data_IF_018113459939
#
_entry.id   IF_018113459939
#
_cell.length_a   1.000
_cell.length_b   1.000
_cell.length_c   1.000
_cell.angle_alpha   90.00
_cell.angle_beta   90.00
_cell.angle_gamma   90.00
#
_symmetry.space_group_name_H-M   'P 1'
#
loop_
_entity.id
_entity.type
_entity.pdbx_description
1 polymer ?
#
# COMPACT_ATOMS: atom_id res chain seq x y z
N UNK A 1 -16.19 -7.29 -21.81
CA UNK A 1 -16.78 -6.72 -20.37
C UNK A 1 -15.31 -6.35 -19.76
N UNK A 2 -15.08 -5.55 -18.90
CA UNK A 2 -14.38 -5.39 -17.46
C UNK A 2 -15.06 -6.23 -16.63
N UNK A 3 -14.63 -6.91 -16.09
CA UNK A 3 -14.79 -7.63 -14.37
C UNK A 3 -13.95 -6.93 -13.11
N UNK A 4 -14.55 -6.91 -12.00
CA UNK A 4 -14.05 -6.18 -11.47
C UNK A 4 -13.65 -7.58 -9.70
N UNK A 5 -12.64 -7.86 -9.42
CA UNK A 5 -12.77 -8.52 -8.37
C UNK A 5 -12.27 -8.11 -7.07
N UNK A 6 -12.66 -8.66 -5.79
CA UNK A 6 -11.83 -7.97 -4.77
C UNK A 6 -12.25 -9.05 -3.67
N UNK A 7 -11.06 -9.00 -2.94
CA UNK A 7 -10.41 -10.48 -1.54
C UNK A 7 -11.36 -9.04 -0.53
N UNK A 8 -12.25 -10.00 0.20
CA UNK A 8 -13.01 -8.82 1.00
C UNK A 8 -12.36 -9.75 2.65
N UNK A 9 -11.82 -9.20 3.57
CA UNK A 9 -11.53 -9.56 5.21
C UNK A 9 -12.45 -8.59 6.12
N UNK A 10 -13.00 -7.84 5.38
CA UNK A 10 -13.62 -6.46 6.21
C UNK A 10 -14.78 -5.92 5.46
N UNK A 11 -15.86 -6.61 5.80
CA UNK A 11 -17.01 -5.98 4.52
C UNK A 11 -17.55 -4.52 4.84
N UNK A 12 -17.02 -4.11 6.11
CA UNK A 12 -17.85 -2.52 6.26
C UNK A 12 -16.10 -1.13 5.38
N UNK A 13 -15.18 -1.90 5.61
CA UNK A 13 -14.20 -1.33 4.82
C UNK A 13 -14.88 -1.73 3.20
N UNK A 14 -14.81 -2.99 2.77
CA UNK A 14 -15.32 -2.56 1.49
C UNK A 14 -16.58 -1.85 0.89
N UNK A 15 -17.40 -1.94 1.40
CA UNK A 15 -19.04 -1.64 1.10
C UNK A 15 -18.58 0.22 1.57
N UNK A 16 -17.48 0.80 2.24
CA UNK A 16 -17.04 2.29 2.29
C UNK A 16 -16.21 2.81 1.32
N UNK A 17 -15.15 2.12 0.54
CA UNK A 17 -14.17 1.89 -0.18
C UNK A 17 -14.11 2.00 -1.69
N UNK A 18 -14.27 0.33 -1.43
CA UNK A 18 -13.56 -0.42 -2.90
C UNK A 18 -15.27 -0.66 -3.57
N UNK A 19 -16.26 -0.87 -3.16
CA UNK A 19 -17.58 -1.07 -3.15
C UNK A 19 -18.23 0.18 -4.46
N UNK A 20 -18.43 1.33 -3.65
CA UNK A 20 -18.63 2.58 -4.09
C UNK A 20 -17.61 3.18 -5.99
N UNK A 21 -16.59 2.42 -5.38
CA UNK A 21 -15.51 3.16 -6.27
C UNK A 21 -15.97 2.17 -7.44
N UNK A 22 -15.96 1.22 -7.74
CA UNK A 22 -16.21 -0.07 -8.61
C UNK A 22 -17.59 0.20 -8.84
N UNK A 23 -18.24 0.70 -8.30
CA UNK A 23 -19.84 0.74 -8.53
C UNK A 23 -20.22 2.04 -9.64
N UNK A 24 -19.64 3.07 -9.54
CA UNK A 24 -18.77 4.39 -10.05
C UNK A 24 -18.80 4.28 -11.17
N UNK A 25 -18.04 3.47 -11.65
CA UNK A 25 -16.90 3.19 -12.81
C UNK A 25 -17.58 1.72 -13.59
N UNK A 26 -18.27 1.14 -13.12
CA UNK A 26 -18.81 -0.45 -13.43
C UNK A 26 -19.56 0.24 -14.81
N UNK A 27 -19.54 -0.58 -15.81
CA UNK A 27 -20.49 -0.34 -17.29
C UNK A 27 -21.63 -1.46 -16.78
N UNK A 28 -22.45 -1.54 -18.07
CA UNK A 28 -23.59 -2.20 -17.36
C UNK A 28 -23.87 -3.86 -17.66
N UNK A 29 -22.53 -4.21 -18.87
CA UNK A 29 -22.09 -5.74 -18.75
C UNK A 29 -20.68 -6.13 -17.71
N UNK A 30 -20.70 -5.09 -17.07
CA UNK A 30 -19.41 -5.64 -15.95
C UNK A 30 -20.22 -6.43 -14.90
N UNK A 31 -19.32 -7.65 -14.13
CA UNK A 31 -19.09 -8.44 -13.08
C UNK A 31 -18.46 -7.89 -12.24
N UNK A 32 -19.11 -8.19 -11.10
CA UNK A 32 -18.21 -7.91 -9.95
C UNK A 32 -18.06 -9.48 -9.20
N UNK A 33 -16.95 -9.45 -8.69
CA UNK A 33 -16.27 -10.66 -8.81
C UNK A 33 -16.30 -10.18 -6.90
N UNK A 34 -16.76 -10.65 -5.89
CA UNK A 34 -16.23 -9.83 -4.71
C UNK A 34 -16.77 -11.10 -3.82
N UNK A 35 -15.22 -11.95 -3.03
CA UNK A 35 -15.43 -13.19 -3.09
C UNK A 35 -14.91 -12.62 -1.02
N UNK A 36 -15.57 -13.05 -0.15
CA UNK A 36 -15.11 -12.85 1.46
C UNK A 36 -14.93 -13.93 1.96
N UNK A 37 -13.13 -13.80 2.43
CA UNK A 37 -12.71 -14.48 2.98
C UNK A 37 -12.87 -15.08 4.28
N UNK A 38 -13.82 -14.33 5.10
CA UNK A 38 -14.73 -14.95 6.55
C UNK A 38 -15.35 -15.99 6.06
N UNK A 39 -15.20 -16.80 6.64
CA UNK A 39 -14.99 -18.35 6.66
C UNK A 39 -14.41 -19.28 6.07
N UNK A 40 -13.44 -18.95 5.19
CA UNK A 40 -12.66 -19.64 4.10
C UNK A 40 -11.22 -20.18 5.32
N UNK A 41 -11.10 -20.10 6.28
CA UNK A 41 -10.05 -20.52 7.46
C UNK A 41 -8.96 -19.81 7.06
N UNK A 42 -7.64 -20.66 6.47
CA UNK A 42 -6.58 -19.89 6.32
C UNK A 42 -6.45 -19.54 4.94
N UNK A 43 -7.54 -18.93 3.87
CA UNK A 43 -7.17 -18.26 2.73
C UNK A 43 -6.15 -17.45 2.21
N UNK A 44 -5.45 -17.72 2.36
CA UNK A 44 -3.98 -16.21 2.26
C UNK A 44 -4.97 -15.51 0.72
N UNK A 45 -4.45 -14.12 0.59
CA UNK A 45 -4.55 -13.15 -0.76
C UNK A 45 -4.07 -14.12 -1.98
N UNK A 46 -3.05 -14.80 -1.71
CA UNK A 46 -2.99 -15.48 -3.29
C UNK A 46 -3.70 -16.72 -3.38
N UNK A 47 -4.25 -17.64 -2.43
CA UNK A 47 -5.58 -18.21 -3.12
C UNK A 47 -6.80 -17.74 -3.12
N UNK A 48 -7.49 -16.20 -2.72
CA UNK A 48 -8.30 -15.54 -3.14
C UNK A 48 -8.45 -15.29 -4.35
N UNK A 49 -6.90 -14.50 -4.84
CA UNK A 49 -6.79 -14.00 -5.99
C UNK A 49 -6.31 -15.15 -7.07
N UNK A 50 -6.14 -16.52 -6.56
CA UNK A 50 -6.57 -17.37 -7.70
C UNK A 50 -8.02 -17.79 -8.07
N UNK A 51 -8.65 -17.76 -7.17
CA UNK A 51 -10.20 -18.28 -7.22
C UNK A 51 -10.88 -16.69 -8.08
N UNK A 52 -10.48 -15.39 -8.08
CA UNK A 52 -10.60 -14.59 -8.79
C UNK A 52 -10.36 -14.99 -10.44
N UNK A 53 -9.34 -15.03 -10.45
CA UNK A 53 -9.11 -15.74 -11.76
C UNK A 53 -9.62 -16.86 -12.51
N UNK A 54 -9.96 -17.88 -11.83
CA UNK A 54 -10.86 -19.05 -12.21
C UNK A 54 -12.08 -18.79 -12.36
N UNK A 55 -12.69 -17.56 -12.15
CA UNK A 55 -13.84 -17.14 -12.15
C UNK A 55 -13.98 -16.20 -13.47
N UNK A 56 -13.14 -15.53 -13.05
CA UNK A 56 -13.14 -14.18 -14.55
C UNK A 56 -13.12 -15.33 -15.67
N UNK A 57 -12.24 -15.99 -16.28
CA UNK A 57 -11.74 -17.40 -17.20
C UNK A 57 -12.88 -17.85 -17.43
N UNK A 58 -13.78 -17.68 -16.82
CA UNK A 58 -15.30 -18.32 -17.21
C UNK A 58 -16.03 -17.31 -17.50
N UNK A 59 -15.57 -16.24 -17.92
CA UNK A 59 -16.72 -15.03 -18.23
C UNK A 59 -16.49 -15.12 -19.94
N UNK A 60 -17.53 -14.97 -20.74
CA UNK A 60 -17.23 -14.78 -21.96
C UNK A 60 -17.34 -13.06 -22.39
N UNK A 61 -15.95 -13.47 -23.42
CA UNK A 61 -15.94 -11.78 -23.61
C UNK A 61 -15.17 -10.91 -22.98
N UNK A 62 -14.51 -11.66 -21.79
CA UNK A 62 -13.83 -10.65 -20.93
C UNK A 62 -12.43 -9.88 -21.68
N UNK A 63 -12.42 -8.63 -21.35
CA UNK A 63 -11.40 -7.57 -21.72
C UNK A 63 -10.85 -7.55 -20.86
N UNK A 64 -10.89 -7.51 -19.60
CA UNK A 64 -9.93 -7.48 -18.68
C UNK A 64 -10.57 -7.83 -17.25
N UNK A 65 -9.65 -8.18 -16.14
CA UNK A 65 -10.08 -8.39 -14.65
C UNK A 65 -9.72 -7.46 -13.69
N UNK A 66 -10.31 -6.32 -13.26
CA UNK A 66 -9.31 -5.12 -12.72
C UNK A 66 -9.42 -5.84 -10.77
N UNK A 67 -8.56 -6.49 -10.07
CA UNK A 67 -8.27 -6.70 -9.14
C UNK A 67 -8.35 -5.26 -8.02
N UNK A 68 -8.92 -4.87 -7.09
CA UNK A 68 -8.83 -3.64 -6.57
C UNK A 68 -9.02 -4.38 -4.81
N UNK A 69 -7.76 -3.99 -3.82
CA UNK A 69 -8.19 -4.02 -2.72
C UNK A 69 -9.10 -3.42 -2.08
N UNK A 70 -9.91 -4.12 -0.61
CA UNK A 70 -11.10 -3.37 -0.21
C UNK A 70 -11.12 -2.35 0.45
N UNK A 71 -9.51 -1.65 0.65
CA UNK A 71 -9.47 0.12 1.20
C UNK A 71 -8.81 0.67 0.02
N UNK A 72 -9.06 0.23 -1.16
CA UNK A 72 -9.14 1.16 -2.29
C UNK A 72 -9.95 1.64 -3.17
N UNK A 73 -10.34 3.10 -3.21
CA UNK A 73 -11.45 3.46 -3.95
C UNK A 73 -11.07 4.16 -5.40
N UNK A 74 -11.37 3.55 -6.65
CA UNK A 74 -11.71 4.70 -7.76
C UNK A 74 -12.10 5.57 -8.14
N UNK A 75 -11.38 6.12 -8.31
CA UNK A 75 -12.01 8.30 -8.33
C UNK A 75 -12.12 8.41 -9.84
N UNK A 76 -10.75 7.98 -10.78
CA UNK A 76 -10.97 7.70 -11.96
C UNK A 76 -12.68 7.51 -12.58
N UNK A 77 -13.17 8.79 -13.35
CA UNK A 77 -14.59 8.60 -13.98
C UNK A 77 -14.15 7.98 -15.45
N UNK A 78 -12.87 7.90 -16.00
CA UNK A 78 -12.35 7.42 -17.17
C UNK A 78 -11.88 5.79 -17.08
N UNK A 79 -12.07 5.42 -16.08
CA UNK A 79 -11.30 4.27 -15.52
C UNK A 79 -12.04 2.83 -16.73
N UNK A 80 -12.54 2.94 -17.20
CA UNK A 80 -12.64 1.67 -17.62
C UNK A 80 -12.18 1.90 -19.24
N UNK A 81 -11.88 3.06 -20.00
CA UNK A 81 -11.37 3.56 -21.17
C UNK A 81 -10.07 3.59 -21.10
N UNK A 82 -9.55 3.66 -20.12
CA UNK A 82 -7.91 3.89 -19.12
C UNK A 82 -7.59 2.47 -19.51
N UNK A 83 -8.21 1.98 -18.56
CA UNK A 83 -7.88 0.18 -18.70
C UNK A 83 -8.31 -0.83 -19.86
N UNK A 84 -8.95 -0.25 -21.11
CA UNK A 84 -8.92 -0.80 -22.50
C UNK A 84 -7.80 -0.14 -23.03
N UNK A 85 -7.32 1.12 -22.96
CA UNK A 85 -6.49 1.96 -23.27
C UNK A 85 -4.93 1.11 -23.10
N UNK A 86 -4.55 0.85 -21.78
CA UNK A 86 -3.27 0.42 -21.18
C UNK A 86 -2.93 -1.22 -21.63
N UNK A 87 -4.24 -1.79 -21.87
CA UNK A 87 -4.04 -2.89 -22.59
C UNK A 87 -4.24 -3.36 -23.77
N UNK A 88 -4.05 -2.28 -24.35
CA UNK A 88 -4.66 -2.62 -25.97
C UNK A 88 -3.28 -3.27 -26.64
N UNK A 89 -1.85 -3.02 -25.80
CA UNK A 89 -0.93 -3.42 -26.46
C UNK A 89 -1.15 -4.74 -26.24
N UNK A 90 -1.19 -5.82 -26.93
CA UNK A 90 -0.47 -7.10 -26.79
C UNK A 90 0.79 -7.41 -26.26
N UNK A 91 1.97 -6.81 -25.99
CA UNK A 91 2.59 -7.13 -25.21
C UNK A 91 2.69 -6.67 -23.78
N UNK A 92 1.38 -5.90 -23.52
CA UNK A 92 1.79 -5.52 -22.34
C UNK A 92 0.66 -6.72 -21.28
N UNK A 93 1.31 -7.42 -20.27
CA UNK A 93 0.80 -8.35 -19.32
C UNK A 93 -0.13 -8.34 -17.95
N UNK A 94 0.18 -6.80 -17.56
CA UNK A 94 -0.52 -6.34 -16.38
C UNK A 94 -0.17 -4.94 -16.13
N UNK A 95 -1.13 -4.37 -15.77
CA UNK A 95 -1.02 -3.02 -15.54
C UNK A 95 -1.69 -1.86 -13.84
N UNK A 96 -0.61 -1.12 -13.29
CA UNK A 96 -1.20 -0.76 -11.94
C UNK A 96 -1.19 0.82 -12.04
N UNK A 97 -1.71 1.63 -11.13
CA UNK A 97 -1.52 3.14 -10.87
C UNK A 97 -0.20 3.34 -10.09
N UNK A 98 0.26 2.50 -9.87
CA UNK A 98 1.59 2.67 -8.89
C UNK A 98 2.63 1.43 -9.16
N UNK A 99 3.76 1.68 -9.57
CA UNK A 99 5.15 1.21 -9.44
C UNK A 99 6.64 1.47 -9.67
N UNK A 100 6.96 0.80 -9.86
CA UNK A 100 8.61 1.87 -10.10
C UNK A 100 9.67 0.49 -10.99
N UNK A 101 10.77 0.93 -11.20
CA UNK A 101 11.58 0.61 -11.81
C UNK A 101 13.45 0.46 -10.93
N UNK A 102 14.05 -0.50 -11.24
CA UNK A 102 14.93 -0.83 -10.30
C UNK A 102 14.64 -1.20 -9.05
N UNK A 103 13.33 -2.17 -8.46
CA UNK A 103 13.20 -2.68 -7.40
C UNK A 103 13.58 -3.93 -7.46
N UNK A 104 14.26 -3.73 -6.17
CA UNK A 104 14.87 -5.12 -5.72
C UNK A 104 13.91 -5.92 -4.77
N UNK A 105 13.47 -5.59 -4.28
CA UNK A 105 12.41 -6.21 -3.21
C UNK A 105 10.75 -6.04 -2.92
N UNK A 106 10.25 -6.95 -2.40
CA UNK A 106 8.64 -6.46 -2.13
C UNK A 106 8.24 -4.68 -1.75
N UNK A 107 9.21 -4.36 -1.43
CA UNK A 107 8.93 -2.54 -1.21
C UNK A 107 9.20 -2.25 -2.41
N UNK A 108 8.10 -1.86 -3.73
CA UNK A 108 8.34 -1.30 -4.67
C UNK A 108 8.64 0.08 -4.53
N UNK A 109 8.63 0.83 -3.52
CA UNK A 109 8.22 2.50 -3.36
C UNK A 109 10.44 2.43 -3.41
N UNK A 110 11.07 1.68 -3.00
CA UNK A 110 12.15 2.39 -3.22
C UNK A 110 12.93 1.95 -3.93
N UNK A 111 12.08 1.57 -5.50
CA UNK A 111 12.67 1.70 -6.35
C UNK A 111 13.91 2.83 -7.05
N UNK A 112 14.02 2.87 -7.71
CA UNK A 112 15.14 4.10 -8.62
C UNK A 112 14.30 5.04 -9.51
N UNK A 113 13.32 4.71 -9.94
CA UNK A 113 12.32 5.26 -10.52
C UNK A 113 10.76 4.84 -10.16
N UNK A 114 10.23 5.60 -9.00
CA UNK A 114 8.39 5.47 -8.53
C UNK A 114 7.70 6.39 -10.04
N UNK A 115 6.35 5.69 -10.17
CA UNK A 115 5.59 6.04 -10.69
C UNK A 115 3.91 5.91 -10.33
N UNK A 116 3.60 6.91 -9.52
CA UNK A 116 2.70 6.41 -9.11
C UNK A 116 1.54 7.80 -9.54
N UNK A 117 -0.24 7.21 -9.41
CA UNK A 117 -1.25 8.33 -9.46
C UNK A 117 -2.45 7.87 -8.24
N UNK A 118 -1.59 7.63 -7.16
CA UNK A 118 -2.55 7.60 -6.43
C UNK A 118 -2.56 8.68 -4.92
N UNK A 119 -3.61 8.80 -4.07
CA UNK A 119 -2.99 9.43 -2.79
C UNK A 119 -3.48 8.31 -1.30
N UNK A 120 -2.92 8.51 -0.40
CA UNK A 120 -3.06 8.03 0.99
C UNK A 120 -4.19 8.65 1.31
N UNK A 121 -5.44 7.99 2.19
CA UNK A 121 -6.07 8.47 2.80
C UNK A 121 -5.87 8.08 4.38
N UNK A 122 -5.25 8.47 5.71
CA UNK A 122 -5.72 7.44 7.02
C UNK A 122 -6.28 8.00 7.67
N UNK A 123 -7.05 6.68 8.26
CA UNK A 123 -7.58 6.78 9.35
C UNK A 123 -7.46 7.63 10.46
N UNK A 124 -6.13 7.13 11.02
CA UNK A 124 -5.87 8.48 12.34
C UNK A 124 -5.89 9.86 12.00
N UNK A 125 -6.15 10.14 10.70
CA UNK A 125 -6.22 11.82 10.45
C UNK A 125 -7.75 11.67 9.76
N UNK A 126 -9.29 11.13 10.35
CA UNK A 126 -10.31 11.32 10.24
C UNK A 126 -10.44 11.23 8.82
N UNK A 127 -9.65 10.12 8.10
CA UNK A 127 -9.64 10.14 6.42
C UNK A 127 -9.18 11.34 5.52
N UNK A 128 -8.84 11.92 6.01
CA UNK A 128 -8.12 13.73 5.78
C UNK A 128 -6.52 12.79 4.98
N UNK A 129 -6.41 13.49 4.01
CA UNK A 129 -5.18 13.33 3.29
C UNK A 129 -3.62 14.41 3.75
N UNK A 130 -3.00 13.41 4.04
CA UNK A 130 -1.21 14.19 5.01
C UNK A 130 -0.38 14.39 3.46
N UNK A 131 -0.62 16.22 3.62
CA UNK A 131 0.50 16.55 2.76
C UNK A 131 1.67 15.76 2.47
N UNK A 132 2.56 15.68 1.35
CA UNK A 132 3.35 15.08 1.37
C UNK A 132 3.46 13.47 1.64
N UNK A 133 2.58 12.64 2.07
CA UNK A 133 2.30 11.18 1.81
C UNK A 133 1.75 10.62 0.75
N UNK A 134 1.46 12.14 -0.32
CA UNK A 134 0.21 11.68 -1.18
C UNK A 134 0.91 11.92 -2.69
N UNK A 135 1.01 10.84 -3.29
CA UNK A 135 1.59 11.10 -5.01
C UNK A 135 0.77 12.08 -5.66
N UNK A 136 1.07 13.30 -6.13
CA UNK A 136 0.09 14.04 -6.53
C UNK A 136 0.18 14.08 -8.38
N UNK A 137 -1.25 13.33 -8.45
CA UNK A 137 -1.48 13.27 -10.16
C UNK A 137 -1.30 14.43 -10.77
N UNK A 138 -2.10 15.03 -9.99
CA UNK A 138 -2.41 16.63 -10.95
C UNK A 138 -0.66 17.29 -11.54
N UNK A 139 0.29 17.21 -10.68
CA UNK A 139 1.15 18.04 -10.87
C UNK A 139 2.43 17.65 -11.73
N UNK A 140 2.53 16.24 -11.81
CA UNK A 140 3.15 15.67 -12.26
C UNK A 140 3.31 15.96 -13.99
N UNK A 141 4.83 15.71 -14.90
CA UNK A 141 5.10 15.50 -15.94
C UNK A 141 4.35 14.14 -16.00
N UNK A 142 3.31 14.24 -17.31
CA UNK A 142 2.65 12.67 -17.67
C UNK A 142 3.51 11.54 -17.55
N UNK A 143 4.86 11.81 -18.26
CA UNK A 143 5.83 10.33 -18.59
C UNK A 143 6.21 9.90 -17.23
N UNK A 144 5.84 10.93 -15.94
CA UNK A 144 6.33 10.34 -14.58
C UNK A 144 5.22 9.53 -14.09
N UNK A 145 4.16 9.48 -14.10
CA UNK A 145 3.52 9.00 -14.16
C UNK A 145 2.85 7.53 -14.59
N UNK A 146 3.39 7.29 -15.70
CA UNK A 146 2.81 5.79 -16.29
C UNK A 146 3.94 5.23 -17.03
N UNK A 147 4.11 4.06 -17.96
CA UNK A 147 5.13 3.64 -18.50
C UNK A 147 5.97 2.46 -18.00
N UNK A 148 6.61 1.69 -18.68
CA UNK A 148 7.15 0.45 -18.03
C UNK A 148 7.83 -0.05 -16.76
N UNK A 149 7.26 -0.72 -15.97
CA UNK A 149 8.09 -0.43 -14.65
C UNK A 149 8.83 -1.89 -14.39
N UNK A 150 9.22 -2.16 -13.51
CA UNK A 150 10.00 -3.90 -12.95
C UNK A 150 8.34 -4.07 -12.39
N UNK A 151 7.96 -3.34 -11.07
CA UNK A 151 6.87 -3.50 -10.55
C UNK A 151 5.57 -2.69 -10.04
N UNK A 152 4.42 -3.21 -10.20
CA UNK A 152 3.84 -2.53 -9.94
C UNK A 152 3.23 -2.70 -8.22
N UNK A 153 2.67 -2.09 -7.27
CA UNK A 153 1.87 -2.36 -6.43
C UNK A 153 0.49 -3.05 -6.82
N UNK A 154 0.18 -4.31 -5.72
CA UNK A 154 -0.79 -5.13 -5.72
C UNK A 154 -2.67 -4.35 -5.48
N UNK A 155 -2.47 -3.23 -4.60
CA UNK A 155 -3.83 -2.88 -4.16
C UNK A 155 -4.87 -1.90 -5.78
N UNK A 156 -4.63 -2.42 -6.60
CA UNK A 156 -5.18 -2.26 -7.84
C UNK A 156 -4.16 -2.64 -8.81
N UNK A 157 -4.71 -3.91 -9.75
CA UNK A 157 -4.33 -4.27 -10.64
C UNK A 157 -4.75 -4.19 -12.07
N UNK A 158 -4.89 -4.17 -13.27
CA UNK A 158 -5.62 -4.48 -14.47
C UNK A 158 -4.59 -5.41 -15.13
N UNK A 159 -5.74 -6.63 -15.24
CA UNK A 159 -5.06 -7.91 -16.21
C UNK A 159 -5.85 -8.53 -17.57
N UNK A 160 -5.11 -8.05 -18.38
CA UNK A 160 -5.89 -8.75 -19.53
C UNK A 160 -6.01 -10.40 -19.49
N UNK A 161 -6.79 -10.94 -20.55
CA UNK A 161 -7.44 -12.18 -20.92
C UNK A 161 -5.95 -12.82 -20.67
N UNK A 162 -4.93 -12.57 -21.08
CA UNK A 162 -3.89 -13.53 -21.15
C UNK A 162 -2.91 -13.50 -20.12
N UNK A 163 -3.19 -12.84 -18.89
CA UNK A 163 -2.53 -12.49 -17.57
C UNK A 163 -3.76 -13.50 -16.84
N UNK A 164 -4.99 -13.66 -16.95
CA UNK A 164 -5.81 -14.86 -16.34
C UNK A 164 -5.91 -15.87 -17.10
N UNK A 165 -5.36 -16.37 -17.99
CA UNK A 165 -5.08 -17.36 -18.39
C UNK A 165 -3.93 -18.01 -18.36
N UNK A 166 -2.67 -17.61 -17.89
CA UNK A 166 -1.31 -17.95 -18.25
C UNK A 166 -0.99 -17.49 -16.79
N UNK A 167 -1.01 -16.91 -15.87
CA UNK A 167 -0.22 -16.34 -14.80
C UNK A 167 -1.26 -16.84 -13.56
N UNK A 168 -0.65 -17.22 -12.23
CA UNK A 168 -1.10 -17.51 -11.01
C UNK A 168 -0.32 -16.89 -10.06
N UNK A 169 -1.12 -17.05 -8.73
CA UNK A 169 -0.66 -16.62 -7.58
C UNK A 169 0.11 -17.67 -6.79
N UNK A 170 1.57 -17.40 -6.57
CA UNK A 170 2.29 -18.64 -5.78
C UNK A 170 1.88 -18.84 -4.09
N UNK A 171 1.26 -19.55 -3.80
CA UNK A 171 0.60 -19.60 -2.52
C UNK A 171 1.69 -19.64 -1.60
N UNK A 172 2.83 -20.75 -2.19
CA UNK A 172 3.61 -21.06 -1.29
C UNK A 172 4.51 -20.25 -0.52
N UNK A 173 4.60 -18.70 -1.16
CA UNK A 173 5.17 -18.23 -0.84
C UNK A 173 4.53 -17.01 0.22
N UNK A 174 3.34 -17.64 0.99
CA UNK A 174 2.90 -16.82 2.12
C UNK A 174 1.34 -16.80 2.36
N UNK A 175 0.72 -15.58 3.27
CA UNK A 175 -0.26 -15.29 3.65
C UNK A 175 -0.60 -14.01 2.65
N UNK A 176 0.06 -12.72 2.85
CA UNK A 176 -0.51 -12.40 2.16
C UNK A 176 0.30 -10.74 1.66
N UNK A 177 2.00 -10.79 1.71
CA UNK A 177 3.13 -9.98 1.06
C UNK A 177 3.74 -10.36 0.41
N UNK A 178 3.83 -9.39 -1.07
CA UNK A 178 4.91 -10.34 -2.04
C UNK A 178 4.14 -10.79 -3.08
N UNK A 179 2.92 -10.84 -3.18
CA UNK A 179 2.39 -11.52 -4.56
C UNK A 179 2.15 -10.77 -5.54
N UNK A 180 2.27 -9.37 -5.79
CA UNK A 180 2.36 -8.17 -6.67
C UNK A 180 3.89 -8.20 -7.47
N UNK A 181 4.70 -8.24 -6.57
CA UNK A 181 6.34 -8.34 -6.74
C UNK A 181 6.56 -9.50 -7.76
N UNK A 182 5.68 -10.96 -7.52
CA UNK A 182 5.91 -12.15 -7.99
C UNK A 182 4.99 -12.41 -9.07
N UNK A 183 3.81 -11.86 -9.41
CA UNK A 183 3.36 -12.08 -10.23
C UNK A 183 3.67 -11.38 -11.84
N UNK A 184 4.19 -9.78 -10.98
CA UNK A 184 4.61 -8.87 -12.21
C UNK A 184 6.06 -9.66 -12.86
N UNK A 185 7.39 -10.42 -11.89
CA UNK A 185 8.55 -11.03 -11.97
C UNK A 185 7.84 -12.51 -12.99
N UNK A 186 6.94 -12.97 -12.86
CA UNK A 186 6.27 -14.37 -13.65
C UNK A 186 5.76 -13.04 -15.27
N UNK A 187 5.25 -12.07 -15.26
CA UNK A 187 4.40 -11.38 -16.51
C UNK A 187 5.80 -11.18 -17.43
N UNK A 188 7.03 -10.66 -16.30
CA UNK A 188 8.46 -10.22 -17.17
C UNK A 188 9.27 -11.05 -17.97
N UNK A 189 9.27 -12.51 -17.11
CA UNK A 189 9.44 -13.89 -17.26
C UNK A 189 9.17 -14.38 -18.54
N UNK A 190 7.35 -14.09 -18.71
CA UNK A 190 7.00 -14.65 -19.97
C UNK A 190 7.34 -13.68 -21.33
N UNK A 191 8.08 -12.37 -21.43
CA UNK A 191 8.52 -11.87 -22.05
C UNK A 191 7.68 -10.52 -22.26
N UNK A 192 6.34 -10.05 -21.04
CA UNK A 192 5.34 -9.24 -21.58
C UNK A 192 5.96 -7.87 -20.59
N UNK A 193 5.17 -7.16 -20.87
CA UNK A 193 5.54 -5.95 -19.85
C UNK A 193 4.87 -5.44 -18.80
N UNK A 194 4.99 -5.15 -17.67
CA UNK A 194 4.77 -4.72 -16.19
C UNK A 194 4.70 -2.55 -16.91
N UNK A 195 3.76 -2.45 -16.35
CA UNK A 195 2.90 -1.08 -17.08
C UNK A 195 2.40 -0.23 -15.63
N UNK A 196 2.84 0.86 -15.66
CA UNK A 196 1.67 1.80 -14.79
C UNK A 196 1.03 2.48 -15.90
N UNK A 197 -0.45 2.94 -15.31
CA UNK A 197 -1.52 4.07 -16.52
C UNK A 197 -1.51 4.94 -14.76
N UNK A 198 -1.52 6.20 -15.76
CA UNK A 198 -2.29 7.52 -14.65
C UNK A 198 -3.75 7.43 -14.42
N UNK A 199 -3.83 6.59 -13.47
CA UNK A 199 -5.42 6.30 -12.63
C UNK A 199 -5.54 6.93 -11.37
N UNK A 200 -6.00 7.93 -11.50
CA UNK A 200 -6.26 8.63 -9.88
C UNK A 200 -7.01 7.18 -8.70
N UNK A 201 -6.54 7.15 -7.56
CA UNK A 201 -6.69 6.14 -6.73
C UNK A 201 -7.20 7.02 -5.56
N UNK A 202 -7.71 6.46 -4.65
CA UNK A 202 -7.60 6.74 -3.03
C UNK A 202 -6.86 5.49 -1.94
N UNK A 203 -6.29 5.22 -1.36
CA UNK A 203 -5.70 3.93 -0.65
C UNK A 203 -5.94 3.96 1.11
N UNK A 204 -6.99 3.71 1.20
CA UNK A 204 -7.32 4.16 2.76
C UNK A 204 -6.37 3.16 3.55
N UNK A 205 -5.42 3.80 4.13
CA UNK A 205 -4.86 3.48 5.12
C UNK A 205 -4.89 3.31 6.47
N UNK A 206 -4.15 3.04 7.53
CA UNK A 206 -3.58 3.36 8.97
C UNK A 206 -2.00 3.95 8.56
N UNK A 207 -1.56 4.61 9.64
CA UNK A 207 -0.30 4.78 9.84
C UNK A 207 0.55 3.59 9.64
N UNK A 208 0.33 2.49 10.32
CA UNK A 208 0.61 0.75 10.29
C UNK A 208 0.71 0.40 8.89
N UNK A 209 1.49 0.79 8.58
CA UNK A 209 2.05 0.59 6.72
C UNK A 209 2.10 -1.36 6.77
N UNK A 210 2.61 -1.70 7.97
CA UNK A 210 3.35 -3.12 7.91
C UNK A 210 2.97 -3.37 9.26
N UNK A 211 1.54 -3.97 8.99
CA UNK A 211 0.72 -4.66 10.77
C UNK A 211 1.88 -5.82 11.31
N UNK A 212 1.85 -7.05 10.23
CA UNK A 212 2.87 -8.42 10.00
C UNK A 212 4.40 -7.95 9.83
N UNK A 213 5.08 -7.62 10.39
CA UNK A 213 6.40 -7.70 10.02
C UNK A 213 7.50 -8.83 10.29
N UNK A 214 6.90 -9.72 10.39
CA UNK A 214 7.78 -11.26 10.71
C UNK A 214 6.91 -11.65 9.54
N UNK A 215 6.19 -11.68 8.88
CA UNK A 215 5.37 -12.56 7.72
C UNK A 215 5.82 -11.24 6.50
N UNK A 216 6.07 -9.65 6.63
CA UNK A 216 6.92 -9.49 5.47
C UNK A 216 8.33 -9.78 5.08
N UNK A 217 8.99 -9.80 6.04
CA UNK A 217 10.40 -10.15 6.14
C UNK A 217 9.81 -11.71 5.52
N UNK A 218 9.54 -12.59 6.02
CA UNK A 218 9.73 -14.03 5.48
C UNK A 218 9.28 -14.14 3.96
N UNK A 219 8.23 -13.10 3.65
CA UNK A 219 7.64 -13.04 2.19
C UNK A 219 8.86 -12.48 1.01
N UNK A 220 9.43 -11.65 1.83
CA UNK A 220 10.79 -10.59 1.49
C UNK A 220 11.63 -11.59 1.24
N UNK A 221 12.27 -12.79 2.02
CA UNK A 221 13.15 -13.62 1.76
C UNK A 221 12.85 -14.46 0.74
N UNK A 222 11.13 -15.35 0.59
CA UNK A 222 10.71 -16.41 -0.31
C UNK A 222 11.18 -15.60 -1.32
N UNK A 223 10.34 -14.70 -2.08
CA UNK A 223 10.55 -13.95 -3.06
C UNK A 223 12.09 -13.29 -3.76
N UNK A 224 12.91 -13.03 -2.77
CA UNK A 224 14.04 -12.82 -3.11
C UNK A 224 14.97 -14.52 -3.61
N UNK A 225 14.42 -15.31 -3.01
CA UNK A 225 15.29 -16.36 -2.88
C UNK A 225 14.56 -17.04 -4.64
N UNK A 226 12.88 -16.57 -4.72
CA UNK A 226 12.76 -17.27 -6.11
C UNK A 226 13.20 -16.22 -7.09
N UNK A 227 13.50 -14.97 -6.69
CA UNK A 227 14.17 -14.26 -8.17
C UNK A 227 15.22 -13.51 -7.98
N UNK A 228 16.04 -13.58 -7.59
CA UNK A 228 17.69 -12.88 -7.56
C UNK A 228 18.02 -13.02 -8.54
N UNK A 229 18.62 -12.51 -9.25
CA UNK A 229 19.42 -12.45 -10.23
C UNK A 229 18.33 -12.86 -11.59
N UNK A 230 17.37 -13.08 -11.95
CA UNK A 230 16.75 -13.94 -12.75
C UNK A 230 16.33 -12.56 -13.96
N UNK A 231 16.34 -11.86 -13.37
CA UNK A 231 15.23 -10.72 -14.70
C UNK A 231 16.13 -9.02 -14.06
N UNK A 232 16.32 -8.59 -15.07
CA UNK A 232 17.15 -7.33 -15.42
C UNK A 232 16.02 -6.63 -15.17
N UNK A 233 16.58 -4.83 -14.46
CA UNK A 233 15.18 -3.99 -14.73
C UNK A 233 14.72 -3.72 -15.90
N UNK A 234 14.26 -3.31 -15.89
CA UNK A 234 12.86 -3.00 -17.19
C UNK A 234 13.58 -1.70 -17.96
N UNK A 235 14.25 -1.63 -19.37
CA UNK A 235 15.05 -0.89 -20.44
C UNK A 235 14.15 0.21 -20.61
N UNK A 236 12.58 0.20 -20.74
CA UNK A 236 12.28 1.02 -21.58
C UNK A 236 11.38 2.12 -21.21
N UNK A 237 11.99 3.07 -20.72
CA UNK A 237 11.47 4.11 -19.76
C UNK A 237 11.36 5.58 -21.17
N UNK A 238 10.66 5.92 -21.77
CA UNK A 238 10.22 7.30 -22.71
C UNK A 238 11.14 8.03 -21.84
N UNK A 239 12.15 9.01 -22.27
CA UNK A 239 12.32 10.29 -21.77
C UNK A 239 14.33 9.77 -21.33
N UNK A 240 15.34 11.10 -21.40
CA UNK A 240 16.61 10.52 -20.92
C UNK A 240 16.94 10.33 -19.38
N UNK A 241 17.17 8.77 -18.83
CA UNK A 241 17.17 8.33 -18.03
C UNK A 241 17.72 9.16 -17.02
N UNK A 242 18.68 10.26 -17.02
CA UNK A 242 19.35 11.36 -16.68
C UNK A 242 18.86 12.25 -15.34
N UNK A 243 17.50 13.01 -16.97
CA UNK A 243 16.61 13.57 -16.36
C UNK A 243 15.99 13.01 -15.25
N UNK A 244 15.50 11.92 -15.17
CA UNK A 244 14.82 11.14 -14.23
C UNK A 244 15.33 11.01 -13.04
N UNK A 245 16.93 10.48 -13.16
CA UNK A 245 17.57 10.10 -11.88
C UNK A 245 17.45 11.60 -11.13
N UNK A 246 18.00 12.71 -11.67
CA UNK A 246 17.94 13.37 -11.18
C UNK A 246 16.39 14.36 -10.32
N UNK A 247 15.58 13.93 -11.06
CA UNK A 247 14.81 14.10 -10.68
C UNK A 247 14.10 13.27 -9.10
N UNK A 248 14.43 11.95 -9.27
CA UNK A 248 14.22 10.93 -7.81
C UNK A 248 15.22 11.47 -7.28
N UNK A 249 16.56 11.98 -7.59
CA UNK A 249 17.26 12.11 -6.34
C UNK A 249 16.50 14.01 -5.68
N UNK A 250 16.14 14.28 -6.49
CA UNK A 250 15.37 15.68 -6.16
C UNK A 250 14.08 15.45 -5.50
N UNK A 251 13.82 14.66 -5.77
CA UNK A 251 12.38 14.13 -5.15
C UNK A 251 12.66 13.10 -3.59
N UNK A 252 13.59 12.55 -3.68
CA UNK A 252 14.38 11.83 -2.36
C UNK A 252 14.62 12.88 -1.62
N UNK A 253 15.27 14.02 -1.90
CA UNK A 253 15.93 15.30 -0.82
C UNK A 253 14.63 16.13 -0.44
N UNK A 254 14.07 16.19 -1.44
CA UNK A 254 12.33 17.04 -0.77
C UNK A 254 11.76 15.84 0.57
N UNK A 255 11.65 14.68 0.08
CA UNK A 255 11.28 13.63 1.24
C UNK A 255 11.70 13.89 2.44
N UNK A 256 13.64 14.18 2.53
CA UNK A 256 13.99 13.84 3.63
C UNK A 256 14.19 15.14 4.16
N UNK A 257 14.20 15.99 3.62
CA UNK A 257 13.58 17.86 4.37
C UNK A 257 11.97 17.59 5.11
N UNK A 258 11.51 17.23 3.98
CA UNK A 258 9.98 16.93 4.56
C UNK A 258 9.68 16.38 6.12
N UNK A 259 10.33 15.07 6.01
CA UNK A 259 10.80 14.24 7.22
C UNK A 259 11.15 14.89 8.02
N UNK A 260 12.27 15.65 8.06
CA UNK A 260 13.19 16.51 8.70
C UNK A 260 12.10 17.88 9.67
N UNK A 261 11.58 18.16 8.76
CA UNK A 261 10.59 19.60 9.04
C UNK A 261 9.45 19.06 10.57
N UNK A 262 9.35 17.51 9.81
CA UNK A 262 8.00 16.79 10.81
C UNK A 262 8.63 16.46 12.01
N UNK A 263 10.15 15.78 12.06
CA UNK A 263 10.54 16.05 13.57
C UNK A 263 10.55 16.70 14.31
N UNK A 264 11.47 17.78 13.52
CA UNK A 264 11.62 19.37 14.38
C UNK A 264 9.72 19.92 15.03
N UNK A 265 8.96 19.81 13.85
CA UNK A 265 7.14 20.17 14.48
C UNK A 265 6.72 19.20 16.08
N UNK A 266 7.37 17.86 15.48
CA UNK A 266 6.60 17.30 16.82
C UNK A 266 7.77 17.59 17.90
N UNK A 267 8.82 17.72 17.74
CA UNK A 267 9.71 17.98 19.33
C UNK A 267 9.25 19.10 19.64
N UNK A 268 8.82 20.40 18.78
CA UNK A 268 8.73 21.51 19.39
C UNK A 268 7.22 21.30 20.18
N UNK A 269 6.60 20.48 19.34
CA UNK A 269 5.34 20.57 20.04
C UNK A 269 5.15 19.89 21.57
N UNK A 270 6.31 18.76 21.78
CA UNK A 270 6.49 18.05 22.62
C UNK A 270 7.03 18.63 23.77
N UNK A 271 8.02 19.67 23.23
CA UNK A 271 8.55 20.89 24.00
C UNK A 271 7.50 21.93 24.66
N UNK A 272 6.24 21.71 23.88
CA UNK A 272 5.27 22.99 24.35
C UNK A 272 4.47 22.16 25.60
N UNK A 273 3.69 21.26 24.87
CA UNK A 273 3.54 20.10 26.19
C UNK A 273 3.98 20.39 27.45
N UNK A 274 5.50 19.97 27.50
CA UNK A 274 6.17 20.15 28.94
C UNK A 274 6.26 20.82 29.47
N UNK A 275 6.45 22.43 28.40
CA UNK A 275 6.20 24.24 29.06
C UNK A 275 4.41 23.66 29.87
N UNK A 276 3.67 23.48 28.92
CA UNK A 276 1.95 24.01 29.64
C UNK A 276 2.22 22.91 30.66
N UNK A 277 2.25 21.61 31.24
CA UNK A 277 2.86 20.86 31.94
C UNK A 277 3.56 21.52 33.28
N UNK A 278 4.68 22.14 33.18
CA UNK A 278 5.36 22.49 33.93
C UNK A 278 4.62 24.32 34.45
N UNK A 279 4.05 25.14 33.85
CA UNK A 279 3.32 25.90 34.32
C UNK A 279 1.63 25.12 35.32
N UNK A 280 1.21 23.95 34.49
CA UNK A 280 0.49 23.65 35.62
C UNK A 280 0.87 23.63 36.70
N UNK A 281 1.80 22.48 36.91
CA UNK A 281 2.25 22.01 38.53
C UNK A 281 2.99 23.01 39.18
N UNK A 282 2.78 23.94 38.86
CA UNK A 282 3.74 25.40 39.24
C UNK A 282 2.55 25.90 39.74
N UNK A 283 1.10 25.83 39.07
CA UNK A 283 -0.29 26.65 39.50
C UNK A 283 -0.69 26.41 41.43
N UNK A 284 -1.07 27.52 41.56
CA UNK A 284 -1.59 27.44 43.04
C UNK A 284 -2.49 26.33 43.41
N UNK A 285 -3.52 26.18 42.34
CA UNK A 285 -4.53 25.02 42.10
C UNK A 285 -3.81 24.01 42.26
N UNK A 286 -2.81 23.80 41.57
CA UNK A 286 -1.70 22.21 41.92
C UNK A 286 -1.45 22.01 42.83
N UNK A 287 -0.76 22.81 42.99
CA UNK A 287 0.00 23.02 45.05
C UNK A 287 -0.94 22.48 45.94
N UNK A 288 -1.94 23.58 45.96
CA UNK A 288 -3.33 23.34 47.10
C UNK A 288 -3.87 21.83 47.20
N UNK A 289 -4.01 21.01 45.63
CA UNK A 289 -4.11 19.91 45.60
C UNK A 289 -3.59 18.77 45.77
N UNK A 290 -2.45 19.25 45.93
CA UNK A 290 -1.00 18.25 45.80
C UNK A 290 -1.64 16.77 47.32
N UNK A 291 -2.08 16.96 48.11
CA UNK A 291 -2.52 15.83 49.20
C UNK A 291 -3.83 15.47 48.87
N UNK A 292 -4.52 15.71 48.27
CA UNK A 292 -5.94 15.15 47.46
C UNK A 292 -5.34 14.12 46.34
N UNK A 293 -4.33 14.63 45.53
CA UNK A 293 -3.63 13.18 44.73
C UNK A 293 -2.69 12.52 44.88
N UNK A 294 -2.22 12.83 45.89
CA UNK A 294 -1.15 11.49 46.90
C UNK A 294 -1.96 10.50 47.20
N UNK A 295 -3.17 10.91 48.34
CA UNK A 295 -3.97 10.21 48.71
C UNK A 295 -5.30 9.43 47.68
N UNK A 296 -5.04 9.94 46.99
CA UNK A 296 -5.85 9.11 45.18
C UNK A 296 -5.10 8.39 44.81
N UNK A 297 -3.75 8.43 44.66
CA UNK A 297 -2.44 7.60 44.28
C UNK A 297 -2.35 6.81 45.59
N UNK A 298 -2.52 6.55 46.52
CA UNK A 298 -2.71 5.96 47.35
C UNK A 298 -3.90 4.62 47.00
N UNK A 299 -4.54 5.27 47.03
CA UNK A 299 -6.00 4.28 47.29
C UNK A 299 -6.35 3.50 45.27
N UNK A 300 -5.35 3.88 44.99
CA UNK A 300 -5.17 2.98 43.25
C UNK A 300 -4.06 2.16 43.99
N UNK A 301 -3.32 2.39 44.49
CA UNK A 301 -1.80 1.10 45.18
C UNK A 301 -2.88 0.09 45.30
N UNK A 302 -3.89 0.09 46.25
CA UNK A 302 -4.49 -0.53 47.33
C UNK A 302 -5.05 -1.89 46.85
N UNK A 303 -5.60 -1.00 45.30
CA UNK A 303 -6.18 -2.15 44.52
C UNK A 303 -5.67 -2.77 43.29
N UNK A 304 -4.97 -3.36 42.85
CA UNK A 304 -4.19 -4.28 41.86
C UNK A 304 -3.59 -5.56 42.80
N UNK A 305 -4.18 -6.44 42.19
CA UNK A 305 -3.62 -8.28 42.57
C UNK A 305 -2.31 -8.19 41.72
N UNK A 306 -1.23 -8.60 42.91
CA UNK A 306 -0.10 -8.44 42.43
C UNK A 306 -0.05 -9.91 41.67
N UNK A 307 -0.04 -9.78 39.98
CA UNK A 307 0.39 -10.38 39.23
C UNK A 307 2.05 -10.50 38.23
N UNK A 308 3.17 -11.40 39.84
CA UNK A 308 4.16 -11.74 40.04
C UNK A 308 4.47 -12.21 38.11
N UNK A 309 5.48 -11.74 37.75
CA UNK A 309 5.79 -12.12 36.41
C UNK A 309 6.91 -11.00 36.07
N UNK A 310 8.04 -11.79 35.87
CA UNK A 310 9.45 -11.60 35.59
C UNK A 310 9.22 -11.64 34.05
N UNK A 311 9.80 -10.34 33.18
CA UNK A 311 10.99 -10.59 32.03
C UNK A 311 11.45 -9.48 31.86
N UNK A 312 12.78 -8.65 32.11
CA UNK A 312 13.40 -7.21 31.76
C UNK A 312 14.01 -7.82 30.68
N UNK A 313 13.49 -7.43 29.30
CA UNK A 313 14.36 -7.47 28.03
C UNK A 313 15.07 -5.63 28.19
N UNK A 314 16.75 -6.21 28.47
CA UNK A 314 16.93 -4.63 28.29
C UNK A 314 17.19 -4.24 26.54
N UNK A 315 16.95 -2.96 26.21
CA UNK A 315 16.86 -2.47 24.61
C UNK A 315 18.93 -2.29 24.92
N UNK A 316 19.12 -2.57 23.75
CA UNK A 316 20.75 -2.51 23.78
C UNK A 316 20.94 -0.94 23.25
N UNK A 317 21.67 -0.31 23.74
CA UNK A 317 22.33 0.92 23.63
C UNK A 317 22.91 1.03 22.20
N UNK A 318 21.92 2.23 21.46
CA UNK A 318 23.03 2.50 20.15
C UNK A 318 24.24 3.28 20.09
N UNK A 319 25.38 2.55 19.98
CA UNK A 319 26.72 3.08 20.07
C UNK A 319 26.31 4.34 18.27
N UNK A 320 27.22 5.19 18.29
CA UNK A 320 27.04 6.37 17.12
C UNK A 320 28.11 5.88 16.14
#
# INVERSE_FOLDING_TARGET
>A
MIAFGCAITDHALYESCAEPGIKRVAEPDSEILAYGSAGLGDASIFRNYNLLLEEANKLEGLEALVIVHQDAEIVDPDFCRKARDAISDPEVGIVGCAGAIGVRNIAWWDGSVTMASFAHRYSEYGGGEILGSTFNWDEKPPEARQGEVDVIDGFMMILPPWFVENIRFDESLGQFHGYDFDVCQQVRAAGKKVMTEHIPMIHHHSLELIGDVDGWIAAHMRVAEKWDGKLSPAQTISGDWKDRARWAEAGRDAALMQANAAELARDAAVSDIERQLRNIERSASWRLTKPLRWLKSLLRRGGEPSSNGNSRSALPSRQR
#
